data_IF_617318341210
#
_entry.id   IF_617318341210
#
_cell.length_a   1.000
_cell.length_b   1.000
_cell.length_c   1.000
_cell.angle_alpha   90.00
_cell.angle_beta   90.00
_cell.angle_gamma   90.00
#
_symmetry.space_group_name_H-M   'P 1'
#
loop_
_entity.id
_entity.type
_entity.pdbx_description
1 polymer ?
#
# COMPACT_ATOMS: atom_id res chain seq x y z
N UNK A 1 48.21 5.73 -85.88
CA UNK A 1 48.94 5.50 -84.92
C UNK A 1 49.13 5.32 -83.50
N UNK A 2 48.63 4.74 -82.61
CA UNK A 2 48.78 4.35 -81.30
C UNK A 2 49.00 5.28 -80.14
N UNK A 3 47.84 5.52 -79.25
CA UNK A 3 47.29 4.64 -78.15
C UNK A 3 48.41 5.42 -77.14
N UNK A 4 47.14 5.89 -75.69
CA UNK A 4 47.09 6.04 -74.27
C UNK A 4 48.54 5.47 -73.30
N UNK A 5 48.92 6.42 -72.78
CA UNK A 5 48.98 5.83 -71.08
C UNK A 5 48.48 7.12 -70.52
N UNK A 6 47.63 6.40 -69.50
CA UNK A 6 47.24 7.60 -68.12
C UNK A 6 48.08 6.47 -66.99
N UNK A 7 49.15 7.23 -66.41
CA UNK A 7 49.26 6.49 -65.16
C UNK A 7 48.85 7.40 -63.56
N UNK A 8 48.44 6.75 -62.43
CA UNK A 8 47.96 7.82 -61.61
C UNK A 8 48.40 8.48 -61.10
N UNK A 9 47.85 9.32 -59.60
CA UNK A 9 48.60 9.92 -58.84
C UNK A 9 48.21 9.50 -57.70
N UNK A 10 48.67 8.96 -56.62
CA UNK A 10 48.10 8.48 -55.62
C UNK A 10 46.49 8.92 -54.76
N UNK A 11 45.69 8.52 -54.12
CA UNK A 11 44.72 9.79 -53.55
C UNK A 11 44.97 9.59 -52.07
N UNK A 12 45.13 10.61 -51.52
CA UNK A 12 45.36 10.43 -50.09
C UNK A 12 44.25 10.31 -49.45
N UNK A 13 44.11 9.25 -48.53
CA UNK A 13 43.43 8.53 -47.56
C UNK A 13 42.90 9.34 -46.56
N UNK A 14 41.04 9.49 -46.89
CA UNK A 14 40.46 10.39 -45.62
C UNK A 14 41.18 9.78 -44.53
N UNK A 15 41.63 10.37 -43.49
CA UNK A 15 41.35 10.59 -42.16
C UNK A 15 40.10 9.91 -41.57
N UNK A 16 40.15 9.12 -40.33
CA UNK A 16 38.71 9.18 -39.83
C UNK A 16 38.23 9.88 -39.27
N UNK A 17 37.33 10.33 -39.55
CA UNK A 17 36.51 11.72 -38.52
C UNK A 17 35.97 10.87 -37.48
N UNK A 18 36.95 11.21 -36.53
CA UNK A 18 36.26 10.79 -34.83
C UNK A 18 35.33 11.53 -34.65
N UNK A 19 34.01 11.21 -34.71
CA UNK A 19 33.04 11.81 -34.10
C UNK A 19 32.91 11.43 -32.57
N UNK A 20 32.95 13.04 -32.27
CA UNK A 20 32.74 13.17 -31.43
C UNK A 20 31.97 12.70 -30.24
N UNK A 21 31.65 11.81 -29.62
CA UNK A 21 30.51 11.18 -29.04
C UNK A 21 29.81 12.36 -28.15
N UNK A 22 29.68 13.68 -28.61
CA UNK A 22 28.35 14.53 -28.17
C UNK A 22 27.22 14.84 -29.05
N UNK A 23 26.97 14.08 -29.78
CA UNK A 23 25.90 14.12 -31.05
C UNK A 23 24.88 12.51 -30.36
N UNK A 24 25.15 12.13 -28.94
CA UNK A 24 24.55 11.12 -28.97
C UNK A 24 23.18 10.89 -27.92
N UNK A 25 22.54 12.30 -27.48
CA UNK A 25 21.49 12.64 -26.16
C UNK A 25 21.38 13.86 -26.55
N UNK A 26 21.07 14.76 -27.78
CA UNK A 26 20.36 15.76 -27.67
C UNK A 26 18.90 15.68 -28.39
N UNK A 27 18.35 15.18 -26.98
CA UNK A 27 16.44 15.02 -26.61
C UNK A 27 16.90 14.62 -25.41
N UNK A 28 16.40 15.65 -24.54
CA UNK A 28 15.51 15.10 -23.34
C UNK A 28 14.71 14.95 -23.43
N UNK A 29 13.65 14.29 -23.74
CA UNK A 29 12.08 13.90 -23.94
C UNK A 29 11.58 14.76 -22.40
N UNK A 30 11.39 15.71 -22.37
CA UNK A 30 10.74 16.42 -21.21
C UNK A 30 9.09 16.44 -21.35
N UNK A 31 8.85 14.98 -20.26
CA UNK A 31 7.75 14.22 -20.04
C UNK A 31 6.08 15.63 -20.33
N UNK A 32 6.57 16.86 -19.77
CA UNK A 32 5.77 18.40 -20.18
C UNK A 32 5.38 18.20 -21.57
N UNK A 33 6.65 18.16 -22.35
CA UNK A 33 6.09 18.34 -24.14
C UNK A 33 5.38 17.50 -24.94
N UNK A 34 4.89 16.08 -24.00
CA UNK A 34 4.23 14.98 -24.80
C UNK A 34 2.24 15.27 -24.65
N UNK A 35 2.16 14.87 -25.71
CA UNK A 35 0.60 15.11 -25.45
C UNK A 35 0.45 14.71 -24.14
N UNK A 36 -0.96 14.99 -23.81
CA UNK A 36 -1.76 14.58 -22.63
C UNK A 36 -2.30 13.09 -22.80
N UNK A 37 -2.39 12.48 -23.80
CA UNK A 37 -2.70 11.28 -23.73
C UNK A 37 -1.87 10.12 -23.74
N UNK A 38 -0.85 10.34 -24.22
CA UNK A 38 0.79 9.53 -24.02
C UNK A 38 0.77 9.84 -22.54
N UNK A 39 1.20 11.35 -21.88
CA UNK A 39 1.48 11.06 -20.29
C UNK A 39 0.06 10.55 -19.42
N UNK A 40 -0.79 10.38 -19.73
CA UNK A 40 -1.59 9.30 -19.16
C UNK A 40 -1.99 8.15 -19.24
N UNK A 41 -1.63 8.13 -21.01
CA UNK A 41 -1.30 6.36 -21.02
C UNK A 41 0.17 5.46 -19.97
N UNK A 42 1.13 6.48 -19.89
CA UNK A 42 2.32 6.57 -18.86
C UNK A 42 1.92 6.04 -17.65
N UNK A 43 1.00 7.17 -17.22
CA UNK A 43 0.58 7.24 -15.61
C UNK A 43 -0.52 5.87 -15.37
N UNK A 44 -0.93 5.67 -16.66
CA UNK A 44 -1.76 4.16 -16.24
C UNK A 44 -1.00 2.85 -15.88
N UNK A 45 0.12 2.97 -16.46
CA UNK A 45 1.27 1.73 -16.38
C UNK A 45 2.21 1.94 -15.08
N UNK A 46 2.41 3.17 -14.78
CA UNK A 46 2.99 2.82 -13.36
C UNK A 46 2.91 2.35 -12.34
N UNK A 47 3.76 1.69 -11.32
CA UNK A 47 2.94 1.37 -10.24
C UNK A 47 2.46 2.47 -9.24
N UNK A 48 1.66 2.20 -8.28
CA UNK A 48 1.35 3.05 -7.39
C UNK A 48 2.12 4.04 -6.42
N UNK A 49 3.63 3.90 -6.39
CA UNK A 49 4.41 4.69 -6.10
C UNK A 49 4.94 5.86 -6.84
N UNK A 50 5.15 5.18 -8.16
CA UNK A 50 5.68 6.02 -9.33
C UNK A 50 4.14 7.15 -9.84
N UNK A 51 2.65 6.50 -9.47
CA UNK A 51 2.01 7.67 -10.03
C UNK A 51 1.85 8.92 -8.76
N UNK A 52 2.22 8.25 -7.62
CA UNK A 52 2.33 9.36 -6.45
C UNK A 52 3.63 10.08 -6.56
N UNK A 53 4.85 9.76 -6.62
CA UNK A 53 5.87 10.34 -7.32
C UNK A 53 5.74 11.44 -8.61
N UNK A 54 4.94 10.97 -10.02
CA UNK A 54 4.36 11.73 -10.68
C UNK A 54 4.15 13.29 -10.11
N UNK A 55 2.78 12.99 -9.44
CA UNK A 55 2.14 13.95 -9.04
C UNK A 55 3.34 15.27 -8.54
N UNK A 56 3.92 14.29 -7.48
CA UNK A 56 4.75 15.88 -7.25
C UNK A 56 6.01 16.58 -8.36
N UNK A 57 5.90 15.37 -9.72
CA UNK A 57 7.08 16.33 -10.82
C UNK A 57 6.91 18.27 -10.58
N UNK A 58 5.71 18.49 -11.17
CA UNK A 58 5.40 19.38 -12.08
C UNK A 58 3.81 20.06 -11.53
N UNK A 59 3.65 20.82 -11.13
CA UNK A 59 2.04 21.72 -11.48
C UNK A 59 1.25 21.36 -12.75
N UNK A 60 2.00 21.09 -13.70
CA UNK A 60 1.26 20.94 -14.85
C UNK A 60 0.90 19.26 -14.86
N UNK A 61 1.75 18.54 -14.86
CA UNK A 61 1.46 17.18 -14.25
C UNK A 61 0.35 16.81 -13.85
N UNK A 62 0.78 17.54 -12.05
CA UNK A 62 -0.18 17.40 -11.23
C UNK A 62 -1.78 17.46 -11.66
N UNK A 63 -1.95 19.15 -12.93
CA UNK A 63 -3.47 19.19 -12.89
C UNK A 63 -4.04 18.33 -14.04
N UNK A 64 -2.87 17.76 -15.20
CA UNK A 64 -3.09 16.65 -16.08
C UNK A 64 -3.72 15.23 -14.70
N UNK A 65 -2.97 14.74 -13.94
CA UNK A 65 -3.06 13.56 -13.42
C UNK A 65 -4.55 13.46 -12.37
N UNK A 66 -4.79 15.16 -11.94
CA UNK A 66 -5.85 15.20 -11.18
C UNK A 66 -7.18 14.94 -12.30
N UNK A 67 -6.99 15.37 -13.16
CA UNK A 67 -7.99 15.56 -14.23
C UNK A 67 -8.87 13.84 -14.35
N UNK A 68 -7.34 13.05 -14.84
CA UNK A 68 -7.66 12.02 -15.00
C UNK A 68 -7.55 10.41 -14.11
N UNK A 69 -7.58 11.15 -12.77
CA UNK A 69 -7.12 10.22 -11.61
C UNK A 69 -7.80 8.69 -11.39
N UNK A 70 -9.44 9.20 -11.87
CA UNK A 70 -10.27 7.94 -11.82
C UNK A 70 -9.77 6.77 -12.91
N UNK A 71 -9.30 7.03 -14.08
CA UNK A 71 -9.16 6.45 -15.31
C UNK A 71 -7.70 5.80 -15.06
N UNK A 72 -6.45 6.44 -14.48
CA UNK A 72 -5.30 5.85 -14.26
C UNK A 72 -5.12 5.01 -13.28
N UNK A 73 -5.62 5.74 -11.76
CA UNK A 73 -6.20 4.77 -10.91
C UNK A 73 -6.79 3.66 -11.12
N UNK A 74 -8.02 3.64 -11.73
CA UNK A 74 -8.29 2.20 -11.69
C UNK A 74 -7.61 1.21 -12.19
N UNK A 75 -6.83 1.59 -13.22
CA UNK A 75 -5.89 0.40 -13.68
C UNK A 75 -4.75 0.23 -12.61
N UNK A 76 -4.23 0.86 -12.00
CA UNK A 76 -3.58 1.11 -10.72
C UNK A 76 -3.96 -0.03 -9.84
N UNK A 77 -5.42 0.15 -9.23
CA UNK A 77 -6.06 -0.63 -8.75
C UNK A 77 -6.34 -1.96 -8.61
N UNK A 78 -6.69 -2.35 -10.15
CA UNK A 78 -6.66 -3.52 -10.77
C UNK A 78 -5.71 -4.26 -10.54
N UNK A 79 -4.06 -3.72 -10.85
CA UNK A 79 -3.06 -4.63 -10.92
C UNK A 79 -2.28 -4.84 -9.59
N UNK A 80 -2.88 -3.94 -8.91
CA UNK A 80 -2.10 -3.76 -7.55
C UNK A 80 -2.76 -4.09 -6.23
N UNK A 81 -4.12 -4.14 -5.99
CA UNK A 81 -5.00 -3.64 -4.73
C UNK A 81 -6.12 -4.84 -5.21
N UNK A 82 -5.88 -6.34 -5.92
CA UNK A 82 -6.72 -7.14 -5.90
C UNK A 82 -6.62 -7.59 -4.45
N UNK A 83 -8.12 -8.33 -4.11
CA UNK A 83 -9.12 -8.10 -4.96
C UNK A 83 -10.17 -6.97 -4.65
N UNK A 84 -10.07 -6.21 -6.11
CA UNK A 84 -10.76 -4.97 -6.12
C UNK A 84 -12.26 -4.79 -5.79
N UNK A 85 -13.39 -5.50 -5.50
CA UNK A 85 -14.64 -5.77 -4.85
C UNK A 85 -14.60 -5.79 -3.28
N UNK A 86 -13.21 -6.45 -3.01
CA UNK A 86 -13.21 -5.62 -1.40
C UNK A 86 -12.26 -5.12 -1.01
N UNK A 87 -11.68 -4.24 -1.86
CA UNK A 87 -10.84 -3.16 -1.66
C UNK A 87 -11.48 -2.04 -2.03
N UNK A 88 -12.51 -1.90 -2.34
CA UNK A 88 -13.52 -0.63 -2.56
C UNK A 88 -14.91 -0.98 -1.41
N UNK A 89 -15.31 -1.99 -1.02
CA UNK A 89 -15.93 -2.08 0.35
C UNK A 89 -15.12 -1.62 1.53
N UNK A 90 -14.08 -2.06 2.13
CA UNK A 90 -13.39 -1.54 2.76
C UNK A 90 -12.67 -0.25 2.62
N UNK A 91 -13.21 0.68 1.20
CA UNK A 91 -12.66 1.95 1.04
C UNK A 91 -13.95 2.40 1.50
N UNK A 92 -15.11 2.10 0.88
CA UNK A 92 -16.57 2.95 1.16
C UNK A 92 -16.91 2.89 2.37
N UNK A 93 -17.75 3.52 3.17
CA UNK A 93 -18.46 3.96 4.48
C UNK A 93 -20.11 3.50 4.06
N UNK A 94 -20.01 2.67 3.29
CA UNK A 94 -21.53 2.23 3.33
C UNK A 94 -21.71 0.94 3.00
N UNK A 95 -23.01 -0.11 3.41
CA UNK A 95 -23.57 -0.81 2.85
C UNK A 95 -24.13 -1.24 1.75
N UNK A 96 -22.85 -1.17 0.74
CA UNK A 96 -23.32 -1.62 -0.56
C UNK A 96 -23.61 -2.44 -0.96
N UNK A 97 -24.90 -3.29 -0.48
CA UNK A 97 -25.77 -4.24 -0.45
C UNK A 97 -25.93 -5.22 -1.52
N UNK A 98 -25.46 -4.86 -2.76
CA UNK A 98 -25.17 -5.24 -3.96
C UNK A 98 -23.37 -5.57 -4.43
N UNK A 99 -23.43 -6.93 -4.31
CA UNK A 99 -22.22 -8.21 -4.92
C UNK A 99 -22.42 -7.80 -6.48
N UNK A 100 -21.62 -6.78 -6.81
CA UNK A 100 -21.40 -6.65 -8.30
C UNK A 100 -19.81 -7.22 -8.48
N UNK A 101 -19.08 -8.33 -9.11
CA UNK A 101 -17.43 -8.13 -9.92
C UNK A 101 -18.07 -6.59 -10.68
N UNK A 102 -17.56 -5.77 -10.16
CA UNK A 102 -17.30 -4.47 -10.66
C UNK A 102 -16.41 -4.37 -10.75
N UNK A 103 -15.84 -3.85 -11.98
CA UNK A 103 -14.21 -3.43 -12.31
C UNK A 103 -13.75 -1.82 -11.17
N UNK A 104 -12.67 -1.74 -11.35
CA UNK A 104 -12.56 -0.57 -11.08
C UNK A 104 -12.59 0.84 -11.42
N UNK A 105 -12.97 0.80 -12.75
CA UNK A 105 -13.41 1.65 -13.23
C UNK A 105 -14.54 2.23 -12.94
N UNK A 106 -15.78 1.25 -13.04
CA UNK A 106 -16.92 0.99 -12.88
C UNK A 106 -17.54 1.79 -11.39
N UNK A 107 -16.59 1.37 -10.54
CA UNK A 107 -16.36 2.01 -9.03
C UNK A 107 -16.30 3.24 -8.84
N UNK A 108 -14.98 3.94 -9.00
CA UNK A 108 -14.68 4.96 -9.34
C UNK A 108 -15.19 6.01 -10.31
N UNK A 109 -15.84 5.55 -11.27
CA UNK A 109 -17.22 6.27 -12.23
C UNK A 109 -18.12 6.32 -11.37
N UNK A 110 -18.72 5.62 -10.16
CA UNK A 110 -19.99 6.00 -9.05
C UNK A 110 -19.71 6.57 -7.98
N UNK A 111 -18.58 7.21 -8.14
CA UNK A 111 -17.61 8.24 -6.64
C UNK A 111 -18.20 9.54 -7.01
N UNK A 112 -19.96 9.80 -7.56
CA UNK A 112 -20.16 10.94 -7.79
C UNK A 112 -20.39 12.24 -6.47
N UNK A 113 -19.47 12.68 -6.27
CA UNK A 113 -19.62 13.79 -5.06
C UNK A 113 -20.95 14.53 -5.15
N UNK A 114 -22.06 14.53 -4.72
CA UNK A 114 -23.05 15.82 -4.26
C UNK A 114 -22.55 16.66 -3.87
N UNK A 115 -21.90 17.38 -4.45
CA UNK A 115 -21.30 18.86 -4.40
C UNK A 115 -19.88 19.29 -5.66
N UNK A 116 -20.55 20.04 -6.98
CA UNK A 116 -20.37 20.15 -7.80
C UNK A 116 -19.02 20.98 -7.78
N UNK A 117 -17.69 20.65 -7.36
CA UNK A 117 -16.74 21.78 -7.76
C UNK A 117 -15.28 21.19 -8.03
N UNK A 118 -14.63 22.10 -7.88
CA UNK A 118 -12.94 20.91 -8.27
C UNK A 118 -12.48 20.83 -6.94
N UNK A 119 -12.46 20.96 -5.54
CA UNK A 119 -12.41 20.77 -4.52
C UNK A 119 -12.71 19.13 -3.84
N UNK A 120 -14.22 18.99 -4.51
CA UNK A 120 -14.53 17.55 -3.89
C UNK A 120 -13.26 16.38 -4.65
N UNK A 121 -13.21 16.84 -6.08
CA UNK A 121 -12.03 15.66 -6.56
C UNK A 121 -11.26 15.57 -6.08
N UNK A 122 -10.40 16.23 -5.35
CA UNK A 122 -8.93 16.47 -4.77
C UNK A 122 -9.12 15.99 -3.89
N UNK A 123 -10.39 15.91 -2.96
CA UNK A 123 -10.44 14.88 -1.85
C UNK A 123 -10.80 13.62 -1.64
N UNK A 124 -11.66 13.14 -2.89
CA UNK A 124 -11.77 12.14 -2.71
C UNK A 124 -10.66 10.91 -3.80
N UNK A 125 -9.71 12.01 -4.80
CA UNK A 125 -8.33 11.08 -5.00
C UNK A 125 -7.38 11.64 -3.76
N UNK A 126 -7.60 12.59 -2.72
CA UNK A 126 -6.66 12.23 -1.41
C UNK A 126 -6.53 11.44 -0.44
N UNK A 127 -8.62 11.05 -0.47
CA UNK A 127 -8.95 9.68 0.46
C UNK A 127 -8.52 8.16 -0.19
N UNK A 128 -8.69 8.11 -1.40
CA UNK A 128 -8.52 6.74 -2.20
C UNK A 128 -6.55 6.47 -1.96
N UNK A 129 -6.37 7.78 -2.42
CA UNK A 129 -4.41 7.84 -2.57
C UNK A 129 -4.14 7.43 -0.85
N UNK A 130 -4.80 8.06 0.17
CA UNK A 130 -4.53 7.75 1.56
C UNK A 130 -5.03 5.98 2.00
N UNK A 131 -5.98 5.68 1.35
CA UNK A 131 -5.88 4.42 1.67
C UNK A 131 -5.09 3.12 0.90
N UNK A 132 -4.72 3.91 -0.29
CA UNK A 132 -3.85 3.10 -0.96
C UNK A 132 -2.83 2.91 -0.28
N UNK A 133 -2.06 4.06 -0.05
CA UNK A 133 -1.30 3.87 0.81
C UNK A 133 -0.70 3.34 2.29
N UNK A 134 -1.97 3.41 2.95
CA UNK A 134 -1.98 2.32 4.31
C UNK A 134 -2.38 1.29 3.64
N UNK A 135 -2.64 0.29 3.01
CA UNK A 135 -2.63 -0.90 2.06
C UNK A 135 -1.47 -1.28 2.14
N UNK A 136 -0.27 0.00 1.44
CA UNK A 136 0.71 -0.73 1.15
C UNK A 136 1.75 -0.43 2.17
N UNK A 137 1.98 0.61 3.29
CA UNK A 137 2.31 0.27 4.20
C UNK A 137 2.39 -0.78 5.11
N UNK A 138 0.75 -1.61 5.32
CA UNK A 138 0.63 -2.75 5.68
C UNK A 138 1.38 -3.55 5.54
N UNK A 139 1.15 -3.86 3.95
CA UNK A 139 2.12 -4.94 3.22
C UNK A 139 3.43 -5.18 3.39
N UNK A 140 3.89 -3.63 4.34
CA UNK A 140 5.62 -3.80 4.11
C UNK A 140 5.35 -4.33 5.95
N UNK A 141 4.93 -3.50 6.86
CA UNK A 141 5.00 -4.12 8.27
C UNK A 141 4.28 -5.44 8.60
N UNK A 142 3.64 -5.89 7.72
CA UNK A 142 2.93 -7.12 8.14
C UNK A 142 4.00 -8.12 7.97
N UNK A 143 5.36 -8.27 7.27
CA UNK A 143 6.27 -9.40 7.33
C UNK A 143 6.65 -9.33 8.56
N UNK A 144 7.12 -7.89 8.55
CA UNK A 144 8.05 -7.61 10.38
C UNK A 144 7.11 -8.16 11.27
N UNK A 145 5.84 -8.25 11.25
CA UNK A 145 4.97 -8.79 12.40
C UNK A 145 4.66 -10.44 12.70
N UNK A 146 4.73 -10.46 11.36
CA UNK A 146 4.79 -12.58 11.19
C UNK A 146 6.14 -12.99 11.32
N UNK A 147 7.12 -12.47 11.20
CA UNK A 147 8.43 -12.86 11.51
C UNK A 147 9.16 -12.87 12.25
N UNK A 148 8.72 -12.44 13.07
CA UNK A 148 9.33 -11.17 14.37
C UNK A 148 10.39 -12.37 15.06
N UNK A 149 10.22 -13.53 15.23
CA UNK A 149 10.98 -14.46 15.68
C UNK A 149 12.33 -15.33 14.83
N UNK A 150 11.52 -14.64 13.79
CA UNK A 150 12.93 -15.30 12.70
C UNK A 150 14.07 -14.10 12.61
N UNK A 151 15.26 -14.38 12.57
CA UNK A 151 16.68 -13.23 12.23
C UNK A 151 16.50 -12.88 10.94
N UNK A 152 17.06 -11.74 11.12
CA UNK A 152 16.99 -10.51 9.97
C UNK A 152 17.22 -10.55 8.96
N UNK A 153 18.11 -11.91 8.45
CA UNK A 153 18.59 -12.48 7.46
C UNK A 153 17.64 -13.55 6.41
N UNK A 154 16.94 -13.60 7.47
CA UNK A 154 15.43 -15.03 7.17
C UNK A 154 14.50 -14.46 6.42
N UNK A 155 14.30 -12.86 7.18
CA UNK A 155 13.11 -12.30 6.49
C UNK A 155 12.79 -12.23 5.10
N UNK A 156 11.87 -13.27 4.48
CA UNK A 156 11.81 -12.96 3.35
C UNK A 156 10.53 -12.27 2.92
N UNK A 157 10.72 -11.29 1.49
CA UNK A 157 9.75 -10.97 0.90
C UNK A 157 7.91 -11.62 1.12
N UNK A 158 6.94 -11.34 1.07
CA UNK A 158 6.20 -12.13 0.40
C UNK A 158 5.93 -12.00 -0.93
N UNK A 159 5.45 -13.41 -1.40
CA UNK A 159 5.31 -13.52 -3.05
C UNK A 159 4.00 -12.50 -3.30
N UNK A 160 3.52 -12.74 -4.76
CA UNK A 160 2.28 -12.62 -5.15
C UNK A 160 1.14 -12.82 -4.28
N UNK A 161 0.50 -13.94 -4.15
CA UNK A 161 -0.15 -14.74 -3.58
C UNK A 161 -0.21 -14.30 -2.34
N UNK A 162 0.59 -14.56 -1.93
CA UNK A 162 0.91 -14.42 -0.18
C UNK A 162 0.37 -12.69 0.11
N UNK A 163 0.80 -11.84 -0.39
CA UNK A 163 -0.05 -10.57 -0.48
C UNK A 163 -1.16 -10.34 -0.91
N UNK A 164 -1.69 -11.20 -2.10
CA UNK A 164 -3.36 -10.98 -2.32
C UNK A 164 -4.07 -11.60 -1.00
N UNK A 165 -3.62 -12.54 -0.34
CA UNK A 165 -4.12 -13.22 1.19
C UNK A 165 -4.13 -12.17 1.94
N UNK A 166 -3.26 -11.73 2.00
CA UNK A 166 -3.37 -10.69 2.94
C UNK A 166 -3.88 -9.48 2.78
N UNK A 167 -4.21 -8.98 1.45
CA UNK A 167 -4.75 -7.99 1.53
C UNK A 167 -6.63 -8.44 1.64
N UNK A 168 -6.78 -9.61 1.19
CA UNK A 168 -8.30 -10.04 1.35
C UNK A 168 -8.69 -10.15 2.43
N UNK A 169 -7.59 -10.54 3.72
CA UNK A 169 -8.09 -10.60 4.78
C UNK A 169 -8.01 -9.14 5.70
N UNK A 170 -7.06 -8.15 4.96
CA UNK A 170 -6.49 -6.85 5.52
C UNK A 170 -8.24 -6.23 5.13
N UNK A 171 -8.91 -6.20 4.17
CA UNK A 171 -9.87 -5.57 3.77
C UNK A 171 -11.05 -6.13 4.78
N UNK A 172 -11.04 -7.32 4.70
CA UNK A 172 -12.44 -8.10 5.31
C UNK A 172 -12.25 -7.26 6.97
N UNK A 173 -11.07 -7.20 7.06
CA UNK A 173 -11.16 -6.22 8.50
C UNK A 173 -11.44 -5.03 8.35
N UNK A 174 -10.69 -4.19 7.78
CA UNK A 174 -11.05 -2.50 7.41
C UNK A 174 -12.47 -3.10 7.43
N UNK A 175 -13.19 -3.34 6.23
CA UNK A 175 -14.73 -3.29 6.27
C UNK A 175 -15.57 -3.73 7.53
N UNK A 176 -14.81 -4.69 8.11
CA UNK A 176 -15.39 -5.07 9.64
C UNK A 176 -15.63 -3.78 10.58
N UNK A 177 -14.59 -3.44 10.45
CA UNK A 177 -13.36 -2.38 11.87
C UNK A 177 -15.33 -0.97 11.91
N UNK A 178 -15.26 -0.49 10.12
CA UNK A 178 -15.78 0.32 9.74
C UNK A 178 -17.49 0.19 9.85
N UNK A 179 -17.78 -1.15 10.28
CA UNK A 179 -19.57 -1.20 10.25
C UNK A 179 -19.71 -1.34 11.42
N UNK A 180 -18.80 -2.32 12.31
CA UNK A 180 -19.20 -3.00 13.83
C UNK A 180 -18.49 -1.78 14.80
N UNK A 181 -17.15 -1.29 14.71
CA UNK A 181 -16.33 -0.60 15.77
C UNK A 181 -16.72 0.81 15.35
N UNK A 182 -16.80 1.66 13.91
CA UNK A 182 -16.83 2.87 14.14
C UNK A 182 -18.06 3.65 14.64
N UNK A 183 -18.30 4.32 15.22
CA UNK A 183 -18.95 5.34 16.00
C UNK A 183 -20.34 5.71 15.32
N UNK A 184 -20.14 5.65 13.93
CA UNK A 184 -21.03 6.24 13.13
C UNK A 184 -22.63 5.20 13.52
N UNK A 185 -23.41 5.27 13.93
CA UNK A 185 -25.04 5.22 13.85
C UNK A 185 -25.04 4.39 12.19
N UNK A 186 -24.42 3.78 11.18
CA UNK A 186 -25.10 2.51 10.67
C UNK A 186 -26.06 1.37 11.43
N UNK A 187 -27.22 2.12 10.59
CA UNK A 187 -28.29 1.19 11.92
C UNK A 187 -27.61 -0.68 11.51
N UNK A 188 -27.02 -1.26 13.27
CA UNK A 188 -26.87 -2.11 13.11
C UNK A 188 -27.40 -3.21 12.30
N UNK A 189 -27.59 -3.84 11.14
CA UNK A 189 -28.35 -4.40 10.05
C UNK A 189 -28.02 -5.68 10.08
N UNK A 190 -26.77 -6.14 10.90
CA UNK A 190 -26.26 -7.25 10.60
C UNK A 190 -25.72 -7.83 12.04
N UNK A 191 -25.85 -8.46 12.84
CA UNK A 191 -24.93 -9.38 13.74
C UNK A 191 -23.41 -9.85 13.36
N UNK A 192 -22.35 -9.46 14.10
CA UNK A 192 -21.45 -9.85 13.68
C UNK A 192 -20.95 -11.09 13.13
N UNK A 193 -21.53 -12.02 13.89
CA UNK A 193 -22.05 -13.08 13.40
C UNK A 193 -22.49 -13.71 11.95
N UNK A 194 -23.59 -12.93 11.86
CA UNK A 194 -24.02 -12.37 9.96
C UNK A 194 -22.75 -12.26 9.35
N UNK A 195 -22.09 -11.33 9.66
CA UNK A 195 -21.29 -10.49 9.03
C UNK A 195 -20.44 -11.55 8.15
N UNK A 196 -19.42 -12.93 9.35
CA UNK A 196 -18.64 -13.37 9.24
C UNK A 196 -19.59 -14.51 8.15
N UNK A 197 -20.56 -14.80 7.90
CA UNK A 197 -21.08 -15.84 7.10
C UNK A 197 -20.97 -15.63 5.83
N UNK A 198 -20.54 -13.74 5.31
CA UNK A 198 -21.11 -13.39 4.09
C UNK A 198 -19.04 -14.07 2.94
N UNK A 199 -18.48 -14.79 3.69
CA UNK A 199 -16.99 -15.21 3.47
C UNK A 199 -17.05 -16.60 3.70
N UNK A 200 -16.17 -17.32 2.68
CA UNK A 200 -15.76 -19.01 2.34
C UNK A 200 -14.97 -19.34 3.80
N UNK A 201 -14.77 -20.55 4.12
CA UNK A 201 -13.57 -20.61 5.20
C UNK A 201 -12.48 -20.19 4.46
N UNK A 202 -11.81 -20.23 3.09
CA UNK A 202 -10.63 -19.82 2.75
C UNK A 202 -10.40 -17.95 3.08
N UNK A 203 -11.19 -17.71 3.04
CA UNK A 203 -11.32 -15.91 3.07
C UNK A 203 -11.20 -15.59 4.46
N UNK A 204 -11.90 -16.24 5.40
CA UNK A 204 -12.20 -16.26 7.14
C UNK A 204 -10.80 -16.89 7.99
N UNK A 205 -9.87 -17.85 6.81
CA UNK A 205 -8.86 -18.00 7.51
C UNK A 205 -7.93 -17.09 7.61
N UNK A 206 -7.72 -16.99 6.10
CA UNK A 206 -6.68 -15.47 5.28
C UNK A 206 -6.73 -14.58 6.89
N UNK A 207 -8.43 -13.78 7.22
CA UNK A 207 -8.74 -12.78 7.82
C UNK A 207 -7.84 -13.32 9.31
N UNK A 208 -8.61 -14.76 9.70
CA UNK A 208 -7.72 -15.26 11.10
C UNK A 208 -6.29 -14.98 10.88
N UNK A 209 -4.99 -15.42 10.11
CA UNK A 209 -3.77 -15.35 10.03
C UNK A 209 -3.48 -13.35 10.25
N UNK A 210 -4.27 -13.23 9.57
CA UNK A 210 -4.23 -11.42 9.50
C UNK A 210 -4.17 -10.83 11.57
N UNK A 211 -5.08 -11.55 11.49
CA UNK A 211 -5.66 -10.83 12.88
C UNK A 211 -4.87 -11.82 13.64
N UNK A 212 -4.07 -12.95 14.19
CA UNK A 212 -3.22 -13.01 14.88
C UNK A 212 -2.14 -12.67 14.68
N UNK A 213 -1.66 -12.81 13.78
CA UNK A 213 -0.48 -12.13 13.65
C UNK A 213 -0.42 -10.14 14.13
N UNK A 214 -1.46 -9.19 14.09
CA UNK A 214 -1.64 -7.92 14.40
C UNK A 214 -1.95 -8.27 15.85
N UNK A 215 -2.67 -9.01 16.21
CA UNK A 215 -3.04 -9.11 17.98
C UNK A 215 -1.50 -9.66 18.46
N UNK A 216 -0.79 -10.23 18.17
CA UNK A 216 0.63 -10.40 18.19
C UNK A 216 1.65 -9.45 18.49
N UNK A 217 1.44 -8.81 16.94
CA UNK A 217 2.06 -7.32 17.26
C UNK A 217 1.36 -6.18 18.20
N UNK A 218 0.61 -6.46 18.43
CA UNK A 218 0.01 -5.13 19.45
C UNK A 218 0.00 -5.72 20.86
N UNK A 219 0.18 -6.77 21.42
CA UNK A 219 0.77 -7.32 22.46
C UNK A 219 2.49 -7.23 22.69
N UNK A 220 2.83 -7.09 21.93
CA UNK A 220 4.27 -6.73 22.24
C UNK A 220 4.81 -5.64 22.25
N UNK A 221 4.22 -4.28 20.97
CA UNK A 221 4.64 -3.72 20.94
C UNK A 221 3.84 -2.22 21.09
N UNK A 222 2.65 -2.52 21.87
CA UNK A 222 1.41 -1.60 22.10
C UNK A 222 1.21 -1.27 23.54
N UNK A 223 0.59 -2.91 23.58
CA UNK A 223 -0.07 -3.58 24.93
C UNK A 223 0.79 -4.42 25.49
N UNK A 224 2.20 -4.61 25.99
CA UNK A 224 3.10 -5.56 26.34
C UNK A 224 2.37 -5.82 27.64
N UNK A 225 2.05 -7.07 27.98
CA UNK A 225 1.82 -8.10 29.40
C UNK A 225 3.37 -7.79 30.42
N UNK A 226 2.85 -7.40 31.66
CA UNK A 226 3.61 -6.98 32.60
C UNK A 226 4.65 -8.62 32.63
N UNK A 227 4.54 -9.43 32.43
CA UNK A 227 5.05 -10.65 32.54
C UNK A 227 6.24 -10.44 31.22
N UNK A 228 5.19 -10.00 30.10
CA UNK A 228 6.58 -10.20 29.15
C UNK A 228 7.57 -8.96 29.37
N UNK A 229 6.93 -7.80 29.86
CA UNK A 229 8.43 -6.69 29.87
C UNK A 229 9.08 -6.94 31.02
N UNK A 230 8.59 -7.49 32.21
CA UNK A 230 9.92 -8.57 33.33
C UNK A 230 10.70 -9.57 32.46
N UNK A 231 10.35 -10.56 31.85
CA UNK A 231 11.24 -11.13 30.56
C UNK A 231 12.57 -10.49 30.19
N UNK A 232 11.71 -9.43 30.15
CA UNK A 232 13.09 -8.15 29.05
C UNK A 232 13.88 -7.38 30.43
N UNK A 233 13.84 -6.72 31.09
CA UNK A 233 13.84 -5.78 31.94
C UNK A 233 14.74 -6.34 33.47
N UNK A 234 13.74 -7.41 34.36
CA UNK A 234 14.01 -7.94 35.42
C UNK A 234 13.98 -7.41 36.23
N UNK A 235 13.37 -6.39 35.96
CA UNK A 235 12.79 -5.95 36.95
C UNK A 235 11.47 -5.51 37.05
N UNK A 236 10.51 -5.75 38.14
CA UNK A 236 9.23 -6.01 39.03
C UNK A 236 8.10 -4.51 38.88
N UNK A 237 9.33 -3.90 39.59
CA UNK A 237 8.50 -2.28 40.05
C UNK A 237 8.48 -1.53 38.24
N UNK A 238 9.64 -1.29 37.54
CA UNK A 238 9.42 -1.20 36.27
C UNK A 238 8.17 -1.57 34.98
N UNK A 239 8.44 -3.14 35.40
CA UNK A 239 7.43 -3.70 34.22
C UNK A 239 5.85 -3.13 34.66
N UNK A 240 5.64 -3.47 35.81
CA UNK A 240 4.23 -2.88 36.46
C UNK A 240 4.04 -1.42 35.99
N UNK A 241 4.97 -0.39 35.82
CA UNK A 241 5.10 0.58 34.96
C UNK A 241 4.64 0.92 33.74
N UNK A 242 4.95 -0.26 33.41
CA UNK A 242 4.74 -0.43 31.79
C UNK A 242 4.34 -1.11 31.01
N UNK A 243 3.85 -2.53 31.90
CA UNK A 243 2.95 -3.65 31.74
C UNK A 243 1.26 -3.36 31.48
N UNK A 244 0.99 -3.57 30.78
CA UNK A 244 -0.90 -3.68 30.81
C UNK A 244 -1.64 -4.77 31.14
N UNK A 245 -1.45 -5.22 32.83
CA UNK A 245 -1.84 -6.57 33.35
C UNK A 245 -1.81 -7.62 33.03
N UNK A 246 -2.05 -8.96 33.31
CA UNK A 246 -1.69 -9.93 32.96
C UNK A 246 -2.84 -10.98 32.67
N UNK A 247 -2.68 -11.79 32.17
CA UNK A 247 -3.38 -13.23 31.58
C UNK A 247 -4.99 -12.30 31.09
N UNK A 248 -6.17 -12.43 31.99
CA UNK A 248 -7.29 -12.54 31.16
C UNK A 248 -7.52 -10.80 31.10
N UNK A 249 -6.47 -9.73 32.09
CA UNK A 249 -7.22 -8.61 31.84
C UNK A 249 -6.01 -8.19 30.95
N UNK A 250 -5.15 -8.70 30.30
CA UNK A 250 -4.22 -8.37 29.28
C UNK A 250 -5.23 -8.42 27.77
N UNK A 251 -5.65 -9.71 28.10
CA UNK A 251 -6.29 -10.00 27.02
C UNK A 251 -7.61 -9.18 27.21
N UNK A 252 -8.26 -8.57 27.51
CA UNK A 252 -9.56 -7.60 27.48
C UNK A 252 -9.05 -6.36 27.09
N UNK A 253 -7.55 -5.81 27.60
CA UNK A 253 -7.21 -4.82 26.99
C UNK A 253 -7.09 -4.51 25.47
N UNK A 254 -6.07 -5.95 25.19
CA UNK A 254 -6.07 -6.21 23.41
C UNK A 254 -7.22 -6.37 23.05
N UNK A 255 -8.34 -6.97 23.29
CA UNK A 255 -9.59 -7.20 22.93
C UNK A 255 -10.21 -5.73 22.49
N UNK A 256 -9.75 -5.04 23.46
CA UNK A 256 -10.23 -3.18 23.43
C UNK A 256 -9.66 -2.40 22.25
N UNK A 257 -8.30 -2.74 22.23
CA UNK A 257 -6.99 -1.71 21.42
C UNK A 257 -7.69 -2.50 19.84
N UNK A 258 -7.73 -3.56 19.80
CA UNK A 258 -8.20 -4.35 18.53
C UNK A 258 -9.52 -3.96 17.63
N UNK A 259 -10.19 -3.41 18.65
CA UNK A 259 -11.52 -2.53 18.25
C UNK A 259 -11.18 -1.74 16.89
N UNK A 260 -9.97 -0.74 17.36
CA UNK A 260 -9.43 -0.38 16.29
C UNK A 260 -9.28 -0.23 14.36
N UNK A 261 -9.65 0.34 14.00
CA UNK A 261 -9.55 -0.02 12.64
C UNK A 261 -7.94 0.08 12.29
N UNK A 262 -7.74 -0.65 11.11
CA UNK A 262 -6.47 -1.49 10.53
C UNK A 262 -5.06 0.31 10.28
N UNK A 263 -6.31 1.01 9.88
CA UNK A 263 -5.26 2.39 9.82
C UNK A 263 -5.04 3.14 10.93
N UNK A 264 -5.79 2.69 12.21
CA UNK A 264 -5.76 3.48 13.45
C UNK A 264 -4.39 2.64 13.97
N UNK A 265 -4.68 1.53 14.40
CA UNK A 265 -3.72 0.41 14.41
C UNK A 265 -2.56 0.90 13.86
N UNK A 266 -2.45 1.09 12.73
CA UNK A 266 -0.81 0.84 12.36
C UNK A 266 -0.51 2.15 12.32
N UNK A 267 -1.05 3.06 13.07
CA UNK A 267 -0.02 4.54 13.23
C UNK A 267 0.39 4.15 14.48
N UNK A 268 -0.57 3.56 15.79
CA UNK A 268 -0.01 2.88 17.09
C UNK A 268 1.42 1.61 16.71
N UNK A 269 1.33 0.89 15.94
CA UNK A 269 2.55 0.23 15.45
C UNK A 269 3.88 1.03 14.86
N UNK A 270 3.50 1.52 13.84
CA UNK A 270 4.39 2.65 13.16
C UNK A 270 5.29 3.70 13.99
N UNK A 271 4.05 4.25 14.61
CA UNK A 271 4.54 5.34 15.61
C UNK A 271 5.03 5.22 17.00
N UNK A 272 4.82 3.91 17.56
CA UNK A 272 5.35 3.28 18.46
C UNK A 272 7.00 2.81 18.83
N UNK A 273 7.71 4.25 18.75
CA UNK A 273 9.03 3.71 18.95
C UNK A 273 9.45 3.89 20.19
N UNK A 274 8.99 2.78 20.95
CA UNK A 274 9.54 2.30 22.20
C UNK A 274 9.75 0.99 22.04
N UNK A 275 10.90 1.03 21.38
CA UNK A 275 11.68 -0.44 21.03
C UNK A 275 11.61 -1.12 22.34
N UNK A 276 11.34 -2.13 22.53
CA UNK A 276 11.72 -3.05 23.42
C UNK A 276 13.35 -3.83 22.95
N UNK A 277 14.05 -3.48 23.70
CA UNK A 277 15.15 -3.12 22.93
C UNK A 277 15.66 -4.91 22.73
N UNK A 278 15.63 -5.56 21.40
CA UNK A 278 15.91 -7.26 21.18
C UNK A 278 16.84 -7.75 22.36
N UNK A 279 16.71 -8.39 22.89
CA UNK A 279 17.92 -9.54 23.35
C UNK A 279 18.33 -10.50 22.86
N UNK A 280 19.15 -9.60 21.94
CA UNK A 280 19.92 -11.17 20.86
C UNK A 280 21.31 -10.09 20.67
N UNK A 281 22.45 -10.59 21.42
CA UNK A 281 23.59 -9.71 21.61
C UNK A 281 24.44 -10.37 23.06
N UNK A 282 24.09 -11.35 23.42
CA UNK A 282 25.34 -11.61 24.74
C UNK A 282 26.15 -12.37 24.10
N UNK A 283 27.38 -12.06 23.79
CA UNK A 283 28.77 -12.80 23.65
C UNK A 283 28.50 -12.99 22.16
#
# INVERSE_FOLDING_TARGET
MLFSQIVSQPTPMAAPVVETGQQRLKGRLVLDELPVEIVVEIATNLDFEGFGSMLGVSSFMRCILQKYWRYILSSIIEREFTPVGLFFRAFETGEVTRVGNRSAREWLGRLTGVGGGRDWRDREMDRIMNFCRGVKLWEAEFQRFRFYDCDVGEMRLMNGRERERFRRGLFIWDWFARVHHAGRQTRRTAEPVAFMRRFSTTELHELNDVWETVWAAVGREVCPSVTAVMEVIGDRSLAEGIGWGDGEENRQILGTVMKLGPGDLLRLLAGGGGKIPRTGGFV
#
